data_IF_194886532676
#
_entry.id   IF_194886532676
#
_cell.length_a   1.000
_cell.length_b   1.000
_cell.length_c   1.000
_cell.angle_alpha   90.00
_cell.angle_beta   90.00
_cell.angle_gamma   90.00
#
_symmetry.space_group_name_H-M   'P 1'
#
loop_
_entity.id
_entity.type
_entity.pdbx_description
1 polymer ?
#
# COMPACT_ATOMS: atom_id res chain seq x y z
N UNK A 1 58.22 -5.94 -0.23
CA UNK A 1 57.67 -7.51 -0.70
C UNK A 1 56.40 -7.36 0.88
N UNK A 2 55.51 -6.89 0.10
CA UNK A 2 54.10 -6.85 0.99
C UNK A 2 52.78 -7.40 0.18
N UNK A 3 52.52 -8.69 0.78
CA UNK A 3 51.33 -8.85 -0.19
C UNK A 3 50.09 -8.47 0.08
N UNK A 4 49.61 -8.10 -1.32
CA UNK A 4 48.04 -7.37 -1.34
C UNK A 4 47.62 -8.47 -0.88
N UNK A 5 46.57 -7.82 0.14
CA UNK A 5 45.32 -9.17 0.30
C UNK A 5 43.87 -8.86 -0.69
N UNK A 6 44.47 -10.58 -1.37
CA UNK A 6 43.25 -10.70 -2.08
C UNK A 6 41.68 -10.59 -2.00
N UNK A 7 40.96 -9.47 -1.57
CA UNK A 7 39.84 -9.72 -1.16
C UNK A 7 38.57 -10.04 -2.42
N UNK A 8 38.18 -11.00 -2.07
CA UNK A 8 37.11 -11.48 -2.77
C UNK A 8 36.43 -10.79 -3.65
N UNK A 9 36.35 -10.30 -4.80
CA UNK A 9 35.22 -9.73 -5.52
C UNK A 9 34.10 -10.61 -5.81
N UNK A 10 33.26 -10.27 -4.07
CA UNK A 10 31.78 -10.17 -4.22
C UNK A 10 31.41 -9.78 -4.99
N UNK A 11 31.01 -10.36 -6.81
CA UNK A 11 30.08 -9.51 -7.96
C UNK A 11 28.83 -9.60 -7.01
N UNK A 12 28.53 -8.00 -7.19
CA UNK A 12 27.17 -7.59 -7.25
C UNK A 12 26.39 -7.92 -8.23
N UNK A 13 25.95 -9.41 -7.59
CA UNK A 13 25.16 -10.32 -8.73
C UNK A 13 24.05 -9.13 -9.21
N UNK A 14 24.22 -8.88 -10.18
CA UNK A 14 23.17 -8.14 -11.30
C UNK A 14 22.09 -7.83 -10.53
N UNK A 15 21.63 -6.26 -9.95
CA UNK A 15 20.51 -5.72 -9.88
C UNK A 15 19.50 -6.30 -10.52
N UNK A 16 18.94 -6.90 -9.27
CA UNK A 16 17.80 -8.00 -10.10
C UNK A 16 16.75 -7.58 -11.00
N UNK A 17 16.65 -7.90 -11.82
CA UNK A 17 15.74 -7.25 -13.31
C UNK A 17 14.61 -6.68 -12.36
N UNK A 18 13.94 -5.62 -12.74
CA UNK A 18 13.27 -4.08 -12.78
C UNK A 18 12.08 -5.53 -12.38
N UNK A 19 11.31 -5.72 -11.54
CA UNK A 19 10.53 -6.16 -11.05
C UNK A 19 9.29 -6.01 -12.42
N UNK A 20 8.74 -7.12 -12.82
CA UNK A 20 7.60 -6.31 -13.82
C UNK A 20 6.48 -5.31 -13.30
N UNK A 21 6.57 -4.35 -14.04
CA UNK A 21 5.93 -3.43 -13.45
C UNK A 21 4.00 -4.16 -13.39
N UNK A 22 3.69 -4.09 -12.39
CA UNK A 22 2.16 -4.62 -11.68
C UNK A 22 1.53 -3.78 -12.80
N UNK A 23 0.69 -4.73 -13.42
CA UNK A 23 -0.81 -3.60 -14.09
C UNK A 23 -1.74 -3.28 -12.89
N UNK A 24 -2.65 -2.72 -13.11
CA UNK A 24 -3.25 -2.05 -12.22
C UNK A 24 -4.64 -3.08 -11.59
N UNK A 25 -4.79 -3.69 -12.25
CA UNK A 25 -5.63 -4.94 -12.05
C UNK A 25 -4.99 -6.34 -10.86
N UNK A 26 -3.68 -6.59 -11.46
CA UNK A 26 -2.81 -7.20 -10.58
C UNK A 26 -2.98 -6.24 -8.83
N UNK A 27 -2.27 -5.24 -8.99
CA UNK A 27 -2.41 -4.49 -8.02
C UNK A 27 -3.52 -4.71 -6.69
N UNK A 28 -4.70 -4.11 -7.75
CA UNK A 28 -5.59 -4.21 -7.00
C UNK A 28 -6.22 -5.68 -6.87
N UNK A 29 -5.76 -6.61 -7.06
CA UNK A 29 -6.46 -7.90 -6.71
C UNK A 29 -5.24 -8.59 -5.88
N UNK A 30 -4.04 -8.20 -5.68
CA UNK A 30 -3.00 -8.05 -4.70
C UNK A 30 -3.44 -7.68 -3.13
N UNK A 31 -3.64 -6.52 -2.98
CA UNK A 31 -4.74 -5.50 -2.28
C UNK A 31 -5.84 -5.85 -1.93
N UNK A 32 -7.07 -6.42 -2.60
CA UNK A 32 -7.79 -7.15 -1.71
C UNK A 32 -7.63 -8.73 -1.17
N UNK A 33 -6.73 -9.47 -1.98
CA UNK A 33 -6.17 -10.28 -1.27
C UNK A 33 -5.89 -10.49 0.33
N UNK A 34 -4.83 -9.46 0.14
CA UNK A 34 -4.25 -8.76 1.82
C UNK A 34 -5.23 -8.53 2.49
N UNK A 35 -6.16 -7.31 2.10
CA UNK A 35 -7.00 -6.87 3.35
C UNK A 35 -8.39 -7.83 3.82
N UNK A 36 -8.63 -9.40 2.67
CA UNK A 36 -9.34 -10.30 3.51
C UNK A 36 -8.68 -10.92 4.68
N UNK A 37 -6.82 -10.90 4.81
CA UNK A 37 -6.61 -11.42 5.56
C UNK A 37 -6.39 -10.40 7.28
N UNK A 38 -6.53 -11.11 8.23
CA UNK A 38 -6.77 -10.88 9.71
C UNK A 38 -5.67 -9.44 10.12
N UNK A 39 -4.56 -10.07 9.32
CA UNK A 39 -3.44 -9.26 9.78
C UNK A 39 -3.39 -7.94 9.55
N UNK A 40 -4.18 -7.32 8.14
CA UNK A 40 -5.13 -5.86 7.39
C UNK A 40 -5.99 -5.26 8.86
N UNK A 41 -6.23 -6.03 9.44
CA UNK A 41 -7.59 -5.65 9.99
C UNK A 41 -7.26 -4.22 10.97
N UNK A 42 -6.13 -3.71 10.96
CA UNK A 42 -5.87 -2.64 11.55
C UNK A 42 -5.47 -1.53 10.73
N UNK A 43 -5.44 -2.02 9.64
CA UNK A 43 -4.70 -1.15 8.45
C UNK A 43 -6.04 0.00 7.60
N UNK A 44 -6.17 1.07 9.01
CA UNK A 44 -7.43 1.61 8.79
C UNK A 44 -7.01 3.75 9.29
N UNK A 45 -7.82 4.33 8.22
CA UNK A 45 -8.06 5.43 8.23
C UNK A 45 -8.10 5.94 9.61
N UNK A 46 -8.26 6.18 10.78
CA UNK A 46 -9.11 6.57 12.34
C UNK A 46 -9.09 8.05 12.40
N UNK A 47 -8.37 9.01 11.79
CA UNK A 47 -8.61 10.67 11.72
C UNK A 47 -9.19 11.07 10.71
N UNK A 48 -9.80 10.71 9.55
CA UNK A 48 -10.45 11.32 9.13
C UNK A 48 -11.66 12.51 9.15
N UNK A 49 -11.53 13.32 9.69
CA UNK A 49 -12.51 14.30 10.59
C UNK A 49 -12.61 15.15 9.62
N UNK A 50 -12.33 15.10 8.33
CA UNK A 50 -12.47 16.09 7.30
C UNK A 50 -13.21 15.46 6.29
N UNK A 51 -14.22 14.50 6.26
CA UNK A 51 -15.36 14.25 5.00
C UNK A 51 -15.41 15.63 4.81
N UNK A 52 -15.54 16.58 3.70
CA UNK A 52 -16.82 17.22 2.77
C UNK A 52 -17.92 16.56 3.53
N UNK A 53 -18.62 17.98 3.67
CA UNK A 53 -19.90 18.03 3.73
C UNK A 53 -20.68 17.49 2.67
N UNK A 54 -20.56 17.34 1.79
CA UNK A 54 -20.88 16.76 0.12
C UNK A 54 -20.55 15.70 0.04
N UNK A 55 -20.24 14.98 0.88
CA UNK A 55 -20.32 13.44 1.21
C UNK A 55 -21.75 12.88 1.62
N UNK A 56 -23.03 14.06 1.86
CA UNK A 56 -24.22 13.95 1.91
C UNK A 56 -24.93 13.94 0.44
N UNK A 57 -24.29 14.32 -0.72
CA UNK A 57 -24.91 13.80 -1.94
C UNK A 57 -24.48 12.30 -1.46
N UNK A 58 -25.74 11.55 -2.04
CA UNK A 58 -25.75 10.75 -2.51
C UNK A 58 -24.74 8.97 -3.54
N UNK A 59 -23.49 10.10 -3.86
CA UNK A 59 -22.95 9.09 -4.47
C UNK A 59 -22.86 7.79 -4.39
N UNK A 60 -22.14 6.97 -5.44
CA UNK A 60 -21.97 5.72 -5.28
C UNK A 60 -20.80 5.48 -4.97
N UNK A 61 -20.26 4.68 -3.91
CA UNK A 61 -19.28 4.25 -3.08
C UNK A 61 -17.84 4.66 -3.96
N UNK A 62 -18.25 4.27 -5.25
CA UNK A 62 -16.67 4.29 -6.48
C UNK A 62 -16.42 5.32 -6.43
N UNK A 63 -17.79 6.60 -6.63
CA UNK A 63 -17.58 7.68 -7.25
C UNK A 63 -16.75 8.95 -5.96
N UNK A 64 -17.00 8.30 -4.75
CA UNK A 64 -16.46 8.75 -3.29
C UNK A 64 -15.58 8.89 -3.08
N UNK A 65 -15.27 7.23 -3.35
CA UNK A 65 -13.30 7.16 -3.30
C UNK A 65 -12.50 7.58 -4.09
N UNK A 66 -13.06 7.84 -5.88
CA UNK A 66 -12.28 8.00 -6.45
C UNK A 66 -11.75 9.61 -6.12
N UNK A 67 -13.20 10.47 -5.77
CA UNK A 67 -12.88 11.78 -5.63
C UNK A 67 -12.48 12.15 -3.87
N UNK A 68 -12.09 11.31 -3.27
CA UNK A 68 -11.40 11.61 -2.10
C UNK A 68 -9.48 11.44 -2.35
N UNK A 69 -9.56 9.95 -2.88
CA UNK A 69 -8.12 9.89 -3.43
C UNK A 69 -8.19 11.16 -4.17
N UNK A 70 -8.34 11.69 -4.98
CA UNK A 70 -7.81 12.80 -6.16
C UNK A 70 -7.76 14.34 -5.15
N UNK A 71 -8.84 14.16 -3.95
CA UNK A 71 -8.69 15.29 -2.87
C UNK A 71 -7.16 15.26 -2.49
N UNK A 72 -7.24 13.89 -2.13
CA UNK A 72 -5.71 13.66 -1.38
C UNK A 72 -4.30 13.85 -1.58
N UNK A 73 -4.36 13.38 -3.10
CA UNK A 73 -3.53 13.47 -4.45
C UNK A 73 -2.65 15.34 -4.46
N UNK A 74 -3.80 15.93 -4.09
CA UNK A 74 -3.95 18.01 -4.22
C UNK A 74 -3.43 17.97 -3.18
N UNK A 75 -2.96 17.19 -2.22
CA UNK A 75 -2.34 17.55 -0.64
C UNK A 75 -0.79 17.73 -0.71
N UNK A 76 -0.59 18.56 -0.01
CA UNK A 76 1.00 18.69 0.14
C UNK A 76 1.91 17.43 0.67
N UNK A 77 0.89 16.38 1.53
CA UNK A 77 1.18 15.10 2.30
C UNK A 77 1.44 14.20 1.35
N UNK A 78 1.13 14.19 0.00
CA UNK A 78 0.23 12.84 -0.77
C UNK A 78 1.57 11.96 -0.97
N UNK A 79 3.38 12.70 -1.48
CA UNK A 79 3.96 11.95 -1.14
C UNK A 79 4.63 11.51 -0.02
N UNK A 80 4.50 11.96 1.15
CA UNK A 80 4.87 11.19 2.33
C UNK A 80 4.35 10.10 2.79
N UNK A 81 2.55 10.65 2.34
CA UNK A 81 1.62 9.26 2.87
C UNK A 81 2.35 7.74 1.71
N UNK A 82 1.93 8.41 0.67
CA UNK A 82 3.17 6.90 -0.02
C UNK A 82 4.12 6.50 0.53
N UNK A 83 5.10 7.24 1.28
CA UNK A 83 6.56 7.12 1.68
C UNK A 83 5.88 5.63 2.65
N UNK A 84 5.17 6.75 3.80
CA UNK A 84 4.81 5.73 4.84
C UNK A 84 3.99 4.44 4.90
N UNK A 85 3.42 4.34 3.79
CA UNK A 85 3.05 3.48 3.40
C UNK A 85 3.24 2.23 2.80
N UNK A 86 4.46 2.49 1.97
CA UNK A 86 5.87 1.96 2.00
C UNK A 86 6.63 1.21 2.38
N UNK A 87 6.88 1.85 3.68
CA UNK A 87 7.75 1.37 5.24
C UNK A 87 6.75 0.92 5.84
N UNK A 88 5.23 0.83 6.33
CA UNK A 88 4.53 -0.05 6.68
C UNK A 88 4.45 -1.35 5.52
N UNK A 89 4.25 -1.81 4.57
CA UNK A 89 4.03 -2.48 4.07
C UNK A 89 5.39 -3.62 4.01
N UNK A 90 6.43 -3.07 4.24
CA UNK A 90 8.25 -3.69 4.23
C UNK A 90 7.78 -4.18 5.64
N UNK A 91 7.13 -3.33 6.38
CA UNK A 91 7.55 -3.76 8.03
C UNK A 91 6.49 -4.97 8.07
N UNK A 92 5.38 -5.30 7.35
CA UNK A 92 4.78 -5.97 7.85
C UNK A 92 5.18 -7.21 6.69
N UNK A 93 5.50 -6.95 5.87
CA UNK A 93 6.47 -8.31 4.65
C UNK A 93 7.38 -9.02 5.56
N UNK A 94 7.70 -8.21 6.49
CA UNK A 94 8.83 -8.93 7.40
C UNK A 94 8.30 -9.58 8.68
N UNK A 95 7.21 -8.91 8.99
CA UNK A 95 6.94 -9.79 10.36
C UNK A 95 5.39 -10.87 9.63
N UNK A 96 5.29 -11.16 8.33
CA UNK A 96 4.57 -12.26 7.49
C UNK A 96 5.48 -13.46 7.59
N UNK A 97 6.82 -12.76 6.74
CA UNK A 97 7.79 -13.63 6.71
C UNK A 97 8.30 -14.41 7.81
N UNK A 98 8.52 -13.54 8.75
CA UNK A 98 8.89 -14.71 10.43
C UNK A 98 8.03 -15.52 10.64
N UNK A 99 6.53 -15.28 10.75
CA UNK A 99 5.42 -15.95 11.39
C UNK A 99 5.14 -16.97 9.99
N UNK A 100 5.94 -17.30 9.22
CA UNK A 100 5.99 -18.36 8.18
C UNK A 100 4.83 -17.79 7.07
N UNK A 101 4.29 -16.96 6.87
CA UNK A 101 2.86 -16.41 5.91
C UNK A 101 3.83 -16.10 4.53
N UNK A 102 4.61 -16.45 4.01
CA UNK A 102 5.36 -16.39 2.42
C UNK A 102 4.98 -15.96 1.26
N UNK A 103 3.71 -16.39 0.90
CA UNK A 103 2.76 -15.77 0.12
C UNK A 103 2.38 -14.55 0.48
N UNK A 104 2.19 -14.37 1.73
CA UNK A 104 1.37 -12.35 1.86
C UNK A 104 2.48 -11.78 1.91
N UNK A 105 4.07 -12.37 2.42
CA UNK A 105 4.82 -11.22 2.88
C UNK A 105 5.57 -10.93 1.42
N UNK A 106 5.53 -11.79 0.63
CA UNK A 106 5.69 -11.82 -0.85
C UNK A 106 4.62 -10.75 -1.40
N UNK A 107 3.46 -10.62 -1.28
CA UNK A 107 2.66 -9.97 -1.90
C UNK A 107 2.43 -8.34 -1.01
N UNK A 108 2.73 -8.70 0.28
CA UNK A 108 3.38 -7.27 0.96
C UNK A 108 4.36 -6.04 0.09
N UNK A 109 5.43 -6.69 -0.13
CA UNK A 109 6.69 -6.17 -0.50
C UNK A 109 6.47 -6.11 -2.26
N UNK A 110 5.88 -7.07 -2.93
CA UNK A 110 5.19 -6.59 -4.35
C UNK A 110 4.67 -5.02 -4.38
N UNK A 111 3.74 -4.86 -3.21
CA UNK A 111 2.77 -3.66 -3.31
C UNK A 111 3.52 -2.72 -2.92
N UNK A 112 4.70 -2.50 -1.81
CA UNK A 112 5.96 -1.66 -1.44
C UNK A 112 6.84 -0.99 -2.46
N UNK A 113 6.90 -2.35 -3.63
CA UNK A 113 8.01 -1.51 -4.56
C UNK A 113 7.18 -1.25 -5.79
N UNK A 114 6.06 -1.51 -5.90
CA UNK A 114 4.89 -0.42 -6.88
C UNK A 114 4.57 0.84 -6.11
N UNK A 115 4.42 0.88 -5.20
CA UNK A 115 3.48 2.21 -4.48
C UNK A 115 4.52 3.76 -4.74
N UNK A 116 5.35 3.83 -4.70
CA UNK A 116 6.65 4.72 -5.12
C UNK A 116 6.17 5.43 -6.30
N UNK A 117 6.01 4.27 -7.36
CA UNK A 117 5.74 5.07 -8.37
C UNK A 117 4.35 5.79 -8.84
N UNK A 118 3.42 5.29 -8.06
CA UNK A 118 2.13 5.90 -8.63
C UNK A 118 1.33 6.93 -7.59
N UNK A 119 0.44 7.46 -8.30
CA UNK A 119 -0.10 8.67 -7.76
C UNK A 119 -1.31 7.99 -7.30
N UNK A 120 -1.19 8.94 -5.66
CA UNK A 120 -2.69 8.81 -4.44
C UNK A 120 -3.64 8.02 -5.42
N UNK A 121 -4.28 8.87 -6.38
CA UNK A 121 -5.55 8.22 -7.03
C UNK A 121 -5.40 6.83 -7.66
N UNK A 122 -4.19 6.25 -7.71
CA UNK A 122 -4.49 4.73 -8.01
C UNK A 122 -3.59 3.62 -7.05
N UNK A 123 -3.46 4.07 -6.29
CA UNK A 123 -2.73 3.24 -4.88
C UNK A 123 -3.80 2.58 -4.17
N UNK A 124 -3.65 1.34 -4.30
CA UNK A 124 -4.84 0.17 -4.28
C UNK A 124 -4.87 -0.26 -2.81
N UNK A 125 -3.68 -0.02 -1.84
CA UNK A 125 -3.50 0.09 -0.88
C UNK A 125 -4.99 1.20 0.18
N UNK A 126 -4.41 2.18 0.08
CA UNK A 126 -5.26 3.15 -0.17
C UNK A 126 -6.86 3.37 -0.15
N UNK A 127 -6.74 2.78 -1.46
CA UNK A 127 -8.33 2.26 -1.75
C UNK A 127 -9.31 1.49 -1.05
N UNK A 128 -7.95 0.47 -1.13
CA UNK A 128 -8.89 -0.56 0.46
C UNK A 128 -9.15 0.05 1.48
N UNK A 129 -8.47 0.81 2.27
CA UNK A 129 -7.86 1.43 3.45
C UNK A 129 -9.77 2.39 3.65
N UNK A 130 -9.44 3.23 2.62
CA UNK A 130 -11.13 3.80 2.38
C UNK A 130 -12.13 3.03 2.08
N UNK A 131 -12.27 2.11 1.62
CA UNK A 131 -13.18 1.30 1.52
C UNK A 131 -14.11 0.60 2.71
N UNK A 132 -12.75 0.48 3.63
CA UNK A 132 -13.15 -0.37 4.73
C UNK A 132 -13.53 0.87 5.69
N UNK A 133 -13.05 2.16 5.49
CA UNK A 133 -13.21 2.82 6.67
C UNK A 133 -15.42 3.35 6.18
N UNK A 134 -15.49 3.37 4.92
CA UNK A 134 -16.70 3.99 4.78
C UNK A 134 -17.59 2.68 4.92
N UNK A 135 -17.27 1.26 4.68
CA UNK A 135 -18.30 0.82 5.18
C UNK A 135 -18.29 0.34 6.66
N UNK A 136 -17.38 0.98 7.70
CA UNK A 136 -17.46 1.05 8.67
C UNK A 136 -18.71 2.18 9.44
N UNK A 137 -18.45 2.96 8.39
CA UNK A 137 -19.68 4.25 8.85
C UNK A 137 -20.64 3.72 8.45
N UNK A 138 -21.07 3.34 7.33
CA UNK A 138 -22.74 2.66 6.91
C UNK A 138 -23.41 1.17 8.02
N UNK A 139 -21.89 0.70 8.59
CA UNK A 139 -22.60 -0.23 9.61
C UNK A 139 -22.74 0.21 11.37
N UNK A 140 -22.97 1.78 11.49
CA UNK A 140 -22.67 2.06 12.85
C UNK A 140 -24.36 2.92 12.74
N UNK A 141 -25.60 2.14 12.41
CA UNK A 141 -26.47 2.03 12.79
C UNK A 141 -27.36 0.78 12.82
N UNK A 142 -26.57 -0.37 13.73
CA UNK A 142 -26.97 -1.68 14.01
C UNK A 142 -26.72 -2.06 15.57
#
# INVERSE_FOLDING_TARGET
MLHSADWPHWQYAEAPPSPPSLSADEREAIADRLFRHPVMEHWQLNNWTVWPDTAQVALPQQELMRALLKQMEVGSDSQQLNSALTAGLRAQAGWLYLAGEQPLAQQCATLAAALPTLPISQNPVLARMLASALLRRDGKES
#
